data_IF_161474057801
#
_entry.id   IF_161474057801
#
_cell.length_a   1.000
_cell.length_b   1.000
_cell.length_c   1.000
_cell.angle_alpha   90.00
_cell.angle_beta   90.00
_cell.angle_gamma   90.00
#
_symmetry.space_group_name_H-M   'P 1'
#
loop_
_entity.id
_entity.type
_entity.pdbx_description
1 polymer ?
#
# COMPACT_ATOMS: atom_id res chain seq x y z
N UNK A 1 13.45 -3.61 21.11
CA UNK A 1 12.21 -3.13 20.09
C UNK A 1 11.79 -2.04 20.78
N UNK A 2 11.37 -1.02 20.66
CA UNK A 2 10.44 -0.15 21.20
C UNK A 2 8.98 -0.71 20.96
N UNK A 3 8.63 -0.63 21.81
CA UNK A 3 6.75 -0.45 21.71
C UNK A 3 6.06 0.62 21.47
N UNK A 4 5.14 1.06 21.04
CA UNK A 4 4.23 2.19 20.70
C UNK A 4 2.77 1.75 20.69
N UNK A 5 2.12 2.63 21.29
CA UNK A 5 0.76 2.40 21.43
C UNK A 5 0.35 3.25 20.70
N UNK A 6 -0.47 2.29 19.63
CA UNK A 6 -1.04 2.95 18.41
C UNK A 6 -2.64 2.55 18.72
N UNK A 7 -3.35 2.11 18.99
CA UNK A 7 -4.98 2.45 19.28
C UNK A 7 -5.35 1.59 20.84
N UNK A 8 -6.34 1.93 21.39
CA UNK A 8 -6.89 1.52 22.57
C UNK A 8 -8.28 1.33 22.45
N UNK A 9 -9.03 0.03 22.99
CA UNK A 9 -10.51 -0.53 23.45
C UNK A 9 -10.41 -0.34 25.06
N UNK A 10 -11.71 0.16 25.92
CA UNK A 10 -12.43 0.09 26.71
C UNK A 10 -13.88 -0.20 26.81
N UNK A 11 -14.32 -1.25 27.38
CA UNK A 11 -15.55 -1.39 28.14
C UNK A 11 -15.53 -0.81 28.91
N UNK A 12 -16.73 0.04 29.03
CA UNK A 12 -16.93 1.50 30.03
C UNK A 12 -18.35 0.88 30.96
N UNK A 13 -18.76 -0.41 30.83
CA UNK A 13 -19.86 -0.57 31.34
C UNK A 13 -21.25 0.32 31.48
N UNK A 14 -22.15 0.26 31.95
CA UNK A 14 -22.67 1.42 32.16
C UNK A 14 -22.35 2.84 32.91
N UNK A 15 -21.11 2.81 33.26
CA UNK A 15 -20.94 4.25 33.94
C UNK A 15 -21.12 5.32 33.33
N UNK A 16 -21.07 5.43 32.39
CA UNK A 16 -21.59 6.85 31.39
C UNK A 16 -23.12 6.96 30.95
N UNK A 17 -23.35 5.59 30.22
CA UNK A 17 -24.80 5.60 29.91
C UNK A 17 -25.95 5.91 30.94
N UNK A 18 -25.42 5.85 32.60
CA UNK A 18 -26.14 6.54 33.92
C UNK A 18 -26.03 7.64 33.77
N UNK A 19 -24.69 8.39 33.70
CA UNK A 19 -24.74 9.38 33.97
C UNK A 19 -25.56 10.81 33.02
N UNK A 20 -25.52 10.18 31.74
CA UNK A 20 -25.49 10.82 30.61
C UNK A 20 -28.00 10.56 30.60
N UNK A 21 -28.14 9.53 31.21
CA UNK A 21 -29.47 9.04 30.87
C UNK A 21 -29.83 8.43 29.62
N UNK A 22 -28.98 7.67 29.11
CA UNK A 22 -28.59 7.19 27.82
C UNK A 22 -29.26 5.59 28.34
N UNK A 23 -30.72 5.81 28.04
CA UNK A 23 -31.11 4.17 28.27
C UNK A 23 -32.08 3.74 27.28
N UNK A 24 -32.01 2.30 27.58
CA UNK A 24 -33.10 1.29 26.14
C UNK A 24 -33.98 0.92 27.44
N UNK A 25 -35.14 0.31 27.17
CA UNK A 25 -36.74 -0.30 28.01
C UNK A 25 -36.48 0.30 29.42
N UNK A 26 -35.83 1.50 29.79
CA UNK A 26 -35.60 1.66 31.44
C UNK A 26 -33.83 1.53 32.19
N UNK A 27 -33.12 0.53 31.07
CA UNK A 27 -31.86 0.20 31.47
C UNK A 27 -30.88 0.78 30.40
N UNK A 28 -29.73 1.01 31.36
CA UNK A 28 -28.64 2.27 31.04
C UNK A 28 -28.06 0.95 29.74
N UNK A 29 -27.73 1.58 28.79
CA UNK A 29 -26.93 1.12 27.70
C UNK A 29 -25.38 0.78 28.31
N UNK A 30 -25.17 -0.53 28.21
CA UNK A 30 -23.84 -0.69 28.07
C UNK A 30 -23.06 -0.64 27.05
N UNK A 31 -21.83 0.14 27.55
CA UNK A 31 -20.84 0.98 26.64
C UNK A 31 -19.51 0.61 26.39
N UNK A 32 -19.00 0.59 25.12
CA UNK A 32 -17.53 0.11 25.28
C UNK A 32 -17.10 1.77 23.90
N UNK A 33 -15.98 1.88 23.85
CA UNK A 33 -15.05 3.14 23.14
C UNK A 33 -14.17 2.15 22.65
N UNK A 34 -13.66 2.90 21.25
CA UNK A 34 -11.92 2.44 21.13
C UNK A 34 -11.44 3.85 20.37
N UNK A 35 -10.06 4.02 20.57
CA UNK A 35 -9.62 5.23 19.97
C UNK A 35 -8.22 4.52 19.35
N UNK A 36 -7.76 5.26 17.60
CA UNK A 36 -6.61 4.86 16.69
C UNK A 36 -6.03 6.13 17.02
N UNK A 37 -4.67 6.40 16.99
CA UNK A 37 -3.82 7.54 17.07
C UNK A 37 -3.69 7.59 15.39
N UNK A 38 -4.58 8.17 14.65
CA UNK A 38 -4.08 8.11 13.09
C UNK A 38 -2.74 9.00 12.82
N UNK A 39 -2.62 9.89 14.09
CA UNK A 39 -1.09 11.00 13.92
C UNK A 39 -0.14 10.32 14.44
N UNK A 40 -0.38 8.99 15.19
CA UNK A 40 0.91 7.82 15.52
C UNK A 40 1.23 6.73 14.67
N UNK A 41 0.21 6.66 13.80
CA UNK A 41 0.39 5.36 12.89
C UNK A 41 0.80 5.67 12.10
N UNK A 42 1.21 6.71 11.31
CA UNK A 42 2.36 7.09 10.14
C UNK A 42 3.35 6.92 10.94
N UNK A 43 4.05 7.40 11.42
CA UNK A 43 5.28 7.93 12.28
C UNK A 43 5.66 6.26 12.61
N UNK A 44 5.18 5.36 13.55
CA UNK A 44 5.39 4.23 14.18
C UNK A 44 5.17 3.23 12.72
N UNK A 45 4.57 3.24 11.58
CA UNK A 45 4.94 2.78 10.57
C UNK A 45 6.04 2.82 9.49
N UNK A 46 6.38 4.29 9.43
CA UNK A 46 7.64 4.48 9.34
C UNK A 46 8.64 3.60 9.78
N UNK A 47 8.96 4.16 10.87
CA UNK A 47 10.37 3.94 12.40
C UNK A 47 10.21 2.11 12.21
N UNK A 48 8.84 1.47 11.44
CA UNK A 48 9.09 -0.37 11.95
C UNK A 48 9.23 -0.82 10.44
N UNK A 49 9.26 -0.25 9.31
CA UNK A 49 9.01 -0.83 8.05
C UNK A 49 10.57 -0.12 7.12
N UNK A 50 10.67 1.25 7.68
CA UNK A 50 11.72 1.79 7.16
C UNK A 50 13.27 1.25 7.55
N UNK A 51 14.06 0.87 6.73
CA UNK A 51 15.65 0.47 7.03
C UNK A 51 16.68 1.27 7.03
N UNK A 52 16.37 3.07 6.56
CA UNK A 52 16.93 3.54 6.80
C UNK A 52 16.68 5.25 6.80
N UNK A 53 17.52 5.92 7.25
CA UNK A 53 16.67 7.54 6.58
C UNK A 53 16.58 8.14 5.30
N UNK A 54 17.14 7.36 4.62
CA UNK A 54 16.93 7.50 2.89
C UNK A 54 16.12 7.15 2.08
N UNK A 55 15.12 6.13 2.31
CA UNK A 55 14.14 5.59 2.00
C UNK A 55 13.13 5.34 2.80
N UNK A 56 11.41 6.22 2.53
CA UNK A 56 10.19 5.65 3.45
C UNK A 56 9.92 4.33 2.48
N UNK A 57 9.90 3.51 3.65
CA UNK A 57 8.87 2.14 3.25
C UNK A 57 7.24 2.37 3.99
N UNK A 58 6.80 2.17 3.07
CA UNK A 58 5.09 2.34 3.17
C UNK A 58 4.31 1.39 2.66
N UNK A 59 3.29 0.51 3.49
CA UNK A 59 2.10 -0.22 3.35
C UNK A 59 2.20 0.37 1.77
N UNK A 60 1.81 -0.26 0.53
CA UNK A 60 0.65 0.04 -0.28
C UNK A 60 -0.33 1.05 -0.30
N UNK A 61 -1.25 0.52 0.75
CA UNK A 61 -2.57 1.25 1.43
C UNK A 61 -2.49 2.25 1.75
N UNK A 62 -1.17 3.16 1.93
CA UNK A 62 -0.58 4.07 2.56
C UNK A 62 0.39 4.78 1.75
N UNK A 63 0.88 4.17 0.52
CA UNK A 63 1.88 4.77 -0.45
C UNK A 63 0.77 5.94 -1.23
N UNK A 64 1.73 7.28 -1.37
CA UNK A 64 1.30 8.09 -1.82
C UNK A 64 0.61 7.61 -3.81
N UNK A 65 1.31 7.05 -3.91
CA UNK A 65 0.78 6.37 -5.30
C UNK A 65 1.51 5.10 -5.56
N UNK A 66 0.69 4.34 -6.21
CA UNK A 66 1.09 2.85 -6.45
C UNK A 66 1.96 2.68 -7.34
N UNK A 67 1.95 3.03 -8.29
CA UNK A 67 3.61 3.63 -9.41
C UNK A 67 3.92 4.84 -9.99
N UNK A 68 5.32 5.05 -9.85
CA UNK A 68 5.79 6.03 -10.70
C UNK A 68 6.22 6.09 -12.17
N UNK A 69 6.27 6.72 -12.97
CA UNK A 69 6.84 6.72 -14.51
C UNK A 69 7.97 7.38 -14.19
N UNK A 70 8.97 6.83 -14.62
CA UNK A 70 9.89 7.68 -15.07
C UNK A 70 10.15 7.50 -16.96
N UNK A 71 10.40 9.14 -17.12
CA UNK A 71 10.16 8.78 -18.62
C UNK A 71 11.37 10.17 -19.72
N UNK A 72 12.17 9.17 -20.63
CA UNK A 72 12.98 10.07 -21.39
C UNK A 72 12.17 11.58 -22.17
N UNK A 73 12.51 12.07 -22.33
CA UNK A 73 11.87 13.16 -23.15
C UNK A 73 11.02 12.96 -24.50
N UNK A 74 12.15 12.07 -25.28
CA UNK A 74 11.47 11.59 -26.36
C UNK A 74 10.29 10.49 -26.76
N UNK A 75 9.89 10.11 -25.42
CA UNK A 75 8.97 8.76 -25.06
C UNK A 75 8.08 9.56 -24.45
N UNK A 76 7.76 10.59 -23.99
CA UNK A 76 6.59 11.28 -23.30
C UNK A 76 5.16 11.16 -23.70
N UNK A 77 5.38 11.76 -24.91
CA UNK A 77 3.68 11.56 -26.04
C UNK A 77 3.56 10.15 -25.82
N UNK A 78 4.44 9.01 -25.83
CA UNK A 78 3.61 7.53 -26.07
C UNK A 78 3.42 7.15 -24.82
N UNK A 79 3.76 7.59 -23.72
CA UNK A 79 3.49 6.93 -22.03
C UNK A 79 1.98 7.21 -21.71
N UNK A 80 1.07 8.30 -21.65
CA UNK A 80 0.12 8.67 -21.34
C UNK A 80 -1.11 7.55 -22.27
N UNK A 81 -0.85 7.54 -23.69
CA UNK A 81 -1.40 6.56 -24.63
C UNK A 81 -1.15 5.20 -23.66
N UNK A 82 -0.12 4.64 -23.71
CA UNK A 82 -0.20 3.48 -23.20
C UNK A 82 -0.71 3.21 -22.16
N UNK A 83 -0.16 3.43 -20.90
CA UNK A 83 -1.16 3.59 -19.56
C UNK A 83 -2.30 3.87 -19.61
N UNK A 84 -2.66 4.97 -20.40
CA UNK A 84 -4.40 4.71 -20.35
C UNK A 84 -4.79 3.63 -21.04
N UNK A 85 -4.42 3.02 -21.59
CA UNK A 85 -4.83 1.69 -22.81
C UNK A 85 -4.49 0.48 -22.00
N UNK A 86 -3.58 0.31 -20.89
CA UNK A 86 -2.99 -0.48 -20.46
C UNK A 86 -4.00 -0.93 -19.53
N UNK A 87 -4.01 -2.72 -19.21
CA UNK A 87 -4.35 -3.62 -18.02
C UNK A 87 -3.93 -3.33 -16.51
N UNK A 88 -2.57 -2.38 -16.77
CA UNK A 88 -2.12 -2.09 -15.41
C UNK A 88 -2.81 -1.15 -14.47
N UNK A 89 -3.40 -0.01 -15.05
CA UNK A 89 -4.31 0.28 -14.46
C UNK A 89 -5.34 0.37 -13.59
N UNK A 90 -6.30 -0.92 -13.99
CA UNK A 90 -6.94 -1.60 -13.14
C UNK A 90 -6.32 -2.21 -11.71
N UNK A 91 -5.04 -2.49 -11.60
CA UNK A 91 -4.44 -3.23 -10.72
C UNK A 91 -3.62 -2.08 -10.12
N UNK A 92 -3.59 -1.21 -10.19
CA UNK A 92 -2.84 0.54 -9.65
C UNK A 92 -4.29 1.30 -9.70
N UNK A 93 -4.46 0.94 -8.55
CA UNK A 93 -6.12 1.78 -7.58
C UNK A 93 -5.71 2.93 -7.07
N UNK A 94 -4.26 2.99 -6.56
CA UNK A 94 -3.79 4.38 -6.19
C UNK A 94 -3.22 5.44 -6.85
N UNK A 95 -3.10 5.13 -7.99
CA UNK A 95 -2.90 6.10 -8.85
C UNK A 95 -1.48 5.99 -9.37
N UNK A 96 -1.18 6.50 -10.23
CA UNK A 96 0.38 6.27 -11.39
C UNK A 96 0.77 8.00 -11.06
N UNK A 97 1.99 7.86 -10.98
CA UNK A 97 2.62 9.56 -11.23
C UNK A 97 3.33 9.63 -11.71
N UNK A 98 3.21 10.52 -13.08
CA UNK A 98 4.06 10.76 -14.31
C UNK A 98 5.23 11.52 -13.90
N UNK A 99 6.82 11.20 -13.73
CA UNK A 99 7.77 12.03 -12.97
C UNK A 99 8.42 12.80 -14.77
N UNK A 100 7.99 13.72 -15.25
CA UNK A 100 7.97 14.75 -16.26
C UNK A 100 9.27 15.38 -16.15
N UNK A 101 9.61 15.42 -15.08
CA UNK A 101 11.32 16.28 -14.68
C UNK A 101 12.83 15.68 -15.58
N UNK A 102 12.10 16.28 -16.89
CA UNK A 102 13.09 15.86 -18.37
C UNK A 102 14.93 16.27 -17.98
N UNK A 103 15.13 17.68 -17.23
CA UNK A 103 15.88 18.07 -16.50
C UNK A 103 17.15 17.07 -15.53
N UNK A 104 16.44 16.05 -14.94
CA UNK A 104 17.06 15.44 -14.09
C UNK A 104 17.04 14.30 -14.75
N UNK A 105 18.55 13.01 -14.38
CA UNK A 105 18.62 11.78 -14.86
C UNK A 105 17.84 10.97 -14.48
N UNK A 106 17.25 9.85 -15.24
CA UNK A 106 16.73 8.66 -14.76
C UNK A 106 16.97 8.15 -13.54
N UNK A 107 18.04 7.98 -13.05
CA UNK A 107 18.46 6.92 -11.88
C UNK A 107 18.39 8.26 -10.61
N UNK A 108 18.63 9.61 -10.49
CA UNK A 108 18.09 10.38 -9.78
C UNK A 108 16.64 10.36 -9.49
N UNK A 109 15.79 10.08 -10.32
CA UNK A 109 14.42 10.47 -10.08
C UNK A 109 14.00 8.39 -9.60
N UNK A 110 14.52 7.70 -9.98
CA UNK A 110 14.45 6.35 -9.14
C UNK A 110 14.73 7.02 -7.62
N UNK A 111 15.70 7.25 -7.39
CA UNK A 111 16.13 6.79 -5.96
C UNK A 111 14.76 8.07 -5.06
N UNK A 112 14.73 9.32 -5.88
CA UNK A 112 13.68 10.18 -5.29
C UNK A 112 12.05 9.73 -5.31
N UNK A 113 11.63 8.73 -6.45
CA UNK A 113 10.80 7.95 -6.69
C UNK A 113 10.87 6.58 -4.54
N UNK A 114 11.67 6.40 -5.02
CA UNK A 114 12.25 5.09 -3.72
C UNK A 114 12.42 5.84 -2.23
N UNK A 115 12.55 7.35 -2.35
CA UNK A 115 13.03 8.13 -1.25
C UNK A 115 11.47 8.05 -0.60
N UNK A 116 10.09 8.87 -1.67
CA UNK A 116 9.11 8.60 -1.33
C UNK A 116 8.14 7.47 -0.45
N UNK A 117 8.73 6.20 -1.14
CA UNK A 117 8.25 4.85 -0.74
C UNK A 117 6.66 4.80 -1.52
N UNK A 118 7.08 4.66 -3.23
CA UNK A 118 6.39 4.54 -4.02
C UNK A 118 6.73 2.93 -4.58
N UNK A 119 5.71 2.00 -4.56
CA UNK A 119 5.87 0.18 -4.59
C UNK A 119 6.69 0.57 -5.77
N UNK A 120 5.94 0.61 -7.00
CA UNK A 120 6.76 0.08 -8.47
C UNK A 120 7.29 1.86 -9.01
N UNK A 121 8.17 1.45 -9.36
CA UNK A 121 9.15 2.53 -10.38
C UNK A 121 9.29 2.21 -11.70
N UNK A 122 8.63 2.37 -12.74
CA UNK A 122 8.29 2.29 -13.98
C UNK A 122 9.38 3.33 -15.01
N UNK A 123 10.61 2.98 -15.73
CA UNK A 123 10.99 3.61 -16.44
C UNK A 123 11.15 3.44 -17.82
N UNK A 124 10.80 4.42 -18.68
CA UNK A 124 10.62 4.43 -19.73
C UNK A 124 12.03 5.05 -20.44
N UNK A 125 12.95 4.63 -20.79
CA UNK A 125 14.37 5.24 -21.58
C UNK A 125 14.64 4.57 -22.56
N UNK A 126 16.10 4.20 -22.72
CA UNK A 126 16.49 3.79 -23.85
C UNK A 126 16.47 2.74 -24.56
N UNK A 127 16.17 1.57 -23.54
CA UNK A 127 15.80 -0.05 -24.08
C UNK A 127 14.21 0.01 -24.31
N UNK A 128 13.49 0.88 -23.86
CA UNK A 128 11.81 1.02 -24.04
C UNK A 128 12.28 1.63 -25.60
N UNK A 129 12.59 2.88 -26.01
CA UNK A 129 13.04 3.50 -27.08
C UNK A 129 13.35 2.43 -28.53
N UNK A 130 14.23 1.69 -28.22
CA UNK A 130 14.61 0.64 -29.07
C UNK A 130 13.62 -0.28 -29.52
N UNK A 131 12.78 -0.77 -28.53
CA UNK A 131 11.79 -2.11 -28.40
C UNK A 131 10.38 -1.26 -29.22
N UNK A 132 10.05 -0.19 -29.69
CA UNK A 132 9.40 0.40 -30.26
C UNK A 132 9.37 -0.19 -31.42
N UNK A 133 11.44 -0.11 -32.41
CA UNK A 133 10.79 -0.83 -33.56
C UNK A 133 10.18 -2.37 -33.88
N UNK A 134 10.50 -2.82 -32.57
CA UNK A 134 9.42 -4.78 -32.79
C UNK A 134 8.26 -4.84 -31.99
N UNK A 135 7.62 -3.62 -32.07
CA UNK A 135 6.18 -3.53 -31.76
C UNK A 135 5.91 -3.76 -30.30
N UNK A 136 6.48 -4.21 -29.69
CA UNK A 136 7.03 -5.45 -28.39
C UNK A 136 7.49 -4.20 -27.54
N UNK A 137 7.44 -3.11 -26.91
CA UNK A 137 7.61 -2.11 -26.16
C UNK A 137 7.84 -3.36 -24.64
N UNK A 138 9.10 -2.53 -24.41
CA UNK A 138 10.28 -2.94 -23.02
C UNK A 138 10.39 -2.02 -22.29
N UNK A 139 9.67 -2.52 -20.51
CA UNK A 139 9.64 -1.33 -19.32
C UNK A 139 11.00 -1.75 -18.60
N UNK A 140 11.93 -0.91 -18.02
CA UNK A 140 12.69 -1.04 -16.81
C UNK A 140 11.73 -0.87 -15.81
N UNK A 141 11.63 -1.95 -14.67
CA UNK A 141 11.28 -1.86 -13.48
C UNK A 141 11.75 -1.87 -12.07
N UNK A 142 11.50 -1.48 -11.16
CA UNK A 142 12.22 -0.98 -9.46
C UNK A 142 11.30 -1.44 -9.06
N UNK A 143 11.57 -1.94 -7.97
CA UNK A 143 10.59 -2.00 -6.67
C UNK A 143 11.40 -1.39 -4.84
N UNK A 144 10.68 -0.86 -4.36
CA UNK A 144 10.81 -1.13 -3.09
C UNK A 144 10.87 -2.24 -1.83
N UNK A 145 12.15 -2.63 -1.41
CA UNK A 145 12.10 -3.46 -0.48
C UNK A 145 12.23 -3.73 0.44
N UNK A 146 11.12 -3.79 1.93
CA UNK A 146 11.34 -3.83 3.37
C UNK A 146 12.85 -3.95 3.51
N UNK A 147 13.44 -4.69 3.24
CA UNK A 147 14.97 -5.11 3.43
C UNK A 147 16.02 -4.31 2.86
N UNK A 148 15.79 -2.83 1.57
CA UNK A 148 17.01 -2.54 1.20
C UNK A 148 16.39 -1.33 1.37
N UNK A 149 17.61 -0.25 1.79
CA UNK A 149 17.36 1.24 1.62
C UNK A 149 17.25 1.22 -0.20
N UNK A 150 17.74 0.99 -0.85
CA UNK A 150 18.39 0.92 -2.29
C UNK A 150 17.24 0.47 -3.01
N UNK A 151 16.23 0.98 -4.37
CA UNK A 151 15.52 0.33 -5.55
C UNK A 151 15.99 -0.56 -6.03
N UNK A 152 15.40 -2.09 -5.80
CA UNK A 152 15.46 -3.11 -6.01
C UNK A 152 15.56 -3.73 -7.83
N UNK A 153 15.92 -3.79 -8.73
CA UNK A 153 16.39 -3.99 -10.02
C UNK A 153 15.58 -4.97 -10.31
N UNK A 154 14.45 -5.30 -11.15
CA UNK A 154 13.39 -6.11 -10.98
C UNK A 154 13.88 -6.34 -12.61
N UNK A 155 14.59 -5.69 -13.63
CA UNK A 155 14.98 -6.16 -15.13
C UNK A 155 13.54 -5.43 -15.51
N UNK A 156 14.07 -5.97 -17.23
CA UNK A 156 13.11 -4.96 -17.98
C UNK A 156 11.97 -6.30 -18.50
N UNK A 157 10.72 -6.13 -18.41
CA UNK A 157 9.80 -6.73 -19.31
C UNK A 157 9.09 -6.23 -19.99
N UNK A 158 8.17 -6.82 -20.53
CA UNK A 158 6.90 -5.87 -21.37
C UNK A 158 5.87 -5.68 -20.76
N UNK A 159 5.34 -5.01 -21.03
CA UNK A 159 3.86 -4.51 -20.09
C UNK A 159 3.25 -5.53 -20.17
N UNK A 160 2.43 -6.67 -20.86
CA UNK A 160 1.97 -8.23 -20.44
C UNK A 160 2.44 -8.66 -19.43
N UNK A 161 3.70 -8.72 -19.61
CA UNK A 161 4.65 -9.39 -18.17
C UNK A 161 4.37 -8.45 -17.08
N UNK A 162 4.69 -7.22 -17.03
CA UNK A 162 4.44 -6.29 -16.33
C UNK A 162 3.09 -6.36 -15.42
N UNK A 163 1.81 -6.37 -15.81
CA UNK A 163 0.71 -6.71 -15.45
C UNK A 163 1.12 -8.02 -14.60
N UNK A 164 1.15 -8.75 -14.87
CA UNK A 164 1.58 -10.24 -14.58
C UNK A 164 2.17 -10.21 -13.19
N UNK A 165 3.60 -9.57 -13.22
CA UNK A 165 4.40 -8.94 -11.82
C UNK A 165 3.24 -8.47 -11.07
N UNK A 166 2.84 -7.54 -11.36
CA UNK A 166 1.88 -7.03 -10.23
C UNK A 166 1.31 -7.80 -9.97
N UNK A 167 0.18 -8.61 -10.51
CA UNK A 167 -0.78 -9.03 -9.75
C UNK A 167 0.10 -9.93 -8.75
N UNK A 168 1.20 -10.80 -9.01
CA UNK A 168 1.74 -11.87 -8.43
C UNK A 168 2.26 -11.40 -7.36
N UNK A 169 2.83 -9.29 -7.21
CA UNK A 169 3.13 -8.99 -6.04
C UNK A 169 1.85 -8.44 -5.35
N UNK A 170 0.88 -8.06 -5.72
CA UNK A 170 -0.34 -7.95 -4.96
C UNK A 170 -0.70 -9.13 -4.34
N UNK A 171 -1.25 -10.49 -5.08
CA UNK A 171 -2.11 -11.65 -4.25
C UNK A 171 -0.85 -12.21 -4.34
N UNK A 172 -0.04 -12.85 -4.48
CA UNK A 172 1.13 -13.83 -4.25
C UNK A 172 1.33 -13.84 -2.61
N UNK A 173 1.20 -12.98 -1.81
CA UNK A 173 1.16 -12.94 -0.61
C UNK A 173 -0.29 -12.81 0.32
N UNK A 174 -1.42 -13.38 -0.43
CA UNK A 174 -2.52 -13.13 0.36
C UNK A 174 -2.82 -14.45 0.26
N UNK A 175 -1.96 -16.14 -0.23
CA UNK A 175 -2.54 -16.76 0.53
C UNK A 175 -2.61 -17.53 1.69
N UNK A 176 -2.00 -16.77 2.66
CA UNK A 176 -1.79 -17.12 4.07
C UNK A 176 -2.98 -15.96 5.12
N UNK A 177 -3.49 -15.44 4.77
CA UNK A 177 -4.67 -14.41 5.57
C UNK A 177 -5.63 -14.22 4.98
N UNK A 178 -6.59 -15.41 5.35
CA UNK A 178 -7.94 -15.80 5.18
C UNK A 178 -8.70 -14.76 6.24
N UNK A 179 -8.91 -13.85 5.61
CA UNK A 179 -10.02 -12.48 6.41
C UNK A 179 -11.24 -13.03 6.78
N UNK A 180 -11.20 -14.34 6.45
CA UNK A 180 -12.94 -15.16 6.94
C UNK A 180 -12.72 -15.58 8.14
N UNK A 181 -11.55 -15.97 8.36
CA UNK A 181 -11.13 -16.75 9.56
C UNK A 181 -11.41 -16.20 11.03
N UNK A 182 -10.64 -14.69 10.79
CA UNK A 182 -11.03 -13.40 11.65
C UNK A 182 -12.13 -13.14 12.31
N UNK A 183 -13.23 -13.23 11.45
CA UNK A 183 -14.57 -13.35 11.67
C UNK A 183 -15.33 -14.47 12.76
N UNK A 184 -15.06 -15.57 11.81
CA UNK A 184 -15.53 -16.47 12.63
C UNK A 184 -14.69 -16.76 14.17
N UNK A 185 -13.94 -16.11 14.57
CA UNK A 185 -12.99 -16.48 16.08
C UNK A 185 -13.92 -15.37 16.90
N UNK A 186 -14.53 -14.35 16.42
CA UNK A 186 -14.80 -13.51 16.96
C UNK A 186 -16.20 -13.54 17.02
N UNK A 187 -16.85 -14.30 16.23
CA UNK A 187 -18.32 -15.16 16.08
C UNK A 187 -18.53 -16.30 17.03
N UNK A 188 -17.48 -17.05 17.73
CA UNK A 188 -17.35 -18.57 18.22
C UNK A 188 -17.68 -18.17 19.36
N UNK A 189 -16.43 -16.77 19.91
CA UNK A 189 -16.52 -16.84 21.70
C UNK A 189 -17.58 -16.02 22.10
N UNK A 190 -19.03 -15.99 21.90
CA UNK A 190 -20.32 -15.60 22.30
C UNK A 190 -21.31 -16.49 22.41
N UNK A 191 -21.06 -18.05 22.99
CA UNK A 191 -22.04 -18.81 22.87
C UNK A 191 -22.27 -20.27 23.54
N UNK A 192 -21.26 -19.74 24.68
CA UNK A 192 -20.81 -20.37 25.82
C UNK A 192 -21.32 -19.83 27.25
N UNK A 193 -22.40 -19.49 27.50
CA UNK A 193 -22.64 -19.82 28.78
C UNK A 193 -24.68 -19.17 29.18
N UNK A 194 -25.77 -20.38 28.91
CA UNK A 194 -26.35 -19.78 29.31
C UNK A 194 -27.65 -21.42 29.14
N UNK A 195 -27.68 -22.51 29.78
CA UNK A 195 -28.98 -23.31 30.10
C UNK A 195 -28.44 -24.77 30.71
N UNK A 196 -28.64 -24.89 31.99
CA UNK A 196 -29.06 -25.59 32.22
C UNK A 196 -29.53 -25.29 33.74
N UNK A 197 -30.95 -25.48 33.54
CA UNK A 197 -31.99 -26.24 34.72
C UNK A 197 -31.44 -27.40 34.95
#
# INVERSE_FOLDING_TARGET
MASVEIAHTFHLGTKYSEALGAKFQGKPLDMCCFGIGVSRLLPATIDLLSVSDKALRLPRAISPFDAMIIVKKSLMSNVIVEMTSSSASRYLKGGILLDDRIEMSPGKRIHEANRLGIPFIIVLANETERSLVTQKPVIEVFTTHPKSADPVDQGSMTLDRFVSFVQSQLYGSYSNLDHLHVLDELGAAGDENGSQN
#
